data_IF_511176510347
#
_entry.id   IF_511176510347
#
_cell.length_a   1.000
_cell.length_b   1.000
_cell.length_c   1.000
_cell.angle_alpha   90.00
_cell.angle_beta   90.00
_cell.angle_gamma   90.00
#
_symmetry.space_group_name_H-M   'P 1'
#
loop_
_entity.id
_entity.type
_entity.pdbx_description
1 polymer ?
#
# COMPACT_ATOMS: atom_id res chain seq x y z
N UNK A 1 -9.55 -12.40 18.55
CA UNK A 1 -8.71 -11.79 17.41
C UNK A 1 -8.85 -10.55 17.02
N UNK A 2 -8.65 -10.36 16.00
CA UNK A 2 -8.82 -8.73 15.30
C UNK A 2 -9.30 -8.00 16.32
N UNK A 3 -10.44 -7.92 16.67
CA UNK A 3 -11.25 -6.80 17.32
C UNK A 3 -10.24 -6.65 18.66
N UNK A 4 -9.82 -7.44 19.28
CA UNK A 4 -9.13 -7.71 20.63
C UNK A 4 -7.86 -7.12 20.29
N UNK A 5 -6.90 -7.26 18.65
CA UNK A 5 -5.87 -6.36 18.31
C UNK A 5 -6.29 -5.08 18.33
N UNK A 6 -7.47 -4.50 17.63
CA UNK A 6 -7.35 -2.87 17.39
C UNK A 6 -7.85 -2.37 18.67
N UNK A 7 -8.23 -3.06 19.81
CA UNK A 7 -8.43 -2.73 21.16
C UNK A 7 -7.23 -2.26 21.65
N UNK A 8 -6.01 -3.34 21.59
CA UNK A 8 -4.69 -3.17 22.54
C UNK A 8 -4.46 -1.84 21.69
N UNK A 9 -4.63 -2.05 19.95
CA UNK A 9 -3.59 -1.00 19.62
C UNK A 9 -4.10 0.25 20.17
N UNK A 10 -5.40 0.33 20.45
CA UNK A 10 -5.85 1.97 21.12
C UNK A 10 -5.05 2.30 22.32
N UNK A 11 -5.32 1.19 22.83
CA UNK A 11 -4.65 1.07 24.60
C UNK A 11 -3.15 1.35 24.53
N UNK A 12 -2.26 1.46 23.11
CA UNK A 12 -1.14 1.51 23.04
C UNK A 12 -0.69 2.70 22.38
N UNK A 13 -2.12 3.53 22.35
CA UNK A 13 -1.92 4.80 21.73
C UNK A 13 -1.52 4.67 20.05
N UNK A 14 -1.40 3.44 19.52
CA UNK A 14 -1.47 3.52 17.72
C UNK A 14 -2.83 4.15 17.10
N UNK A 15 -2.74 5.47 16.54
CA UNK A 15 -4.14 6.11 15.78
C UNK A 15 -3.57 6.36 14.59
N UNK A 16 -2.81 5.25 13.71
CA UNK A 16 -3.12 4.90 12.48
C UNK A 16 -2.81 3.83 11.80
N UNK A 17 -3.48 2.91 11.51
CA UNK A 17 -4.01 1.69 10.76
C UNK A 17 -3.76 1.52 9.67
N UNK A 18 -3.33 0.51 8.64
CA UNK A 18 -3.63 0.18 7.61
C UNK A 18 -4.37 -0.96 7.37
N UNK A 19 -5.10 -1.20 6.74
CA UNK A 19 -5.83 -2.58 6.41
C UNK A 19 -5.74 -3.12 5.25
N UNK A 20 -5.17 -4.38 5.89
CA UNK A 20 -4.96 -5.03 4.07
C UNK A 20 -5.80 -6.48 4.37
N UNK A 21 -6.03 -6.90 2.89
CA UNK A 21 -6.89 -8.40 3.29
C UNK A 21 -5.20 -9.36 3.28
N UNK A 22 -4.11 -9.12 3.67
CA UNK A 22 -2.88 -10.25 3.38
C UNK A 22 -3.07 -11.05 2.32
N UNK A 23 -1.90 -11.29 2.08
CA UNK A 23 -1.51 -12.43 1.03
C UNK A 23 -2.24 -14.33 1.61
N UNK A 24 -2.52 -14.97 0.07
CA UNK A 24 -3.00 -16.18 0.56
C UNK A 24 -1.41 -16.97 0.79
N UNK A 25 -1.97 -17.65 1.39
CA UNK A 25 -0.63 -19.17 2.24
C UNK A 25 0.46 -19.14 1.57
N UNK A 26 0.17 -19.66 -0.04
CA UNK A 26 0.79 -20.28 -1.18
C UNK A 26 1.85 -19.07 -1.27
N UNK A 27 1.53 -17.92 -0.85
CA UNK A 27 3.02 -17.10 -1.31
C UNK A 27 4.00 -16.77 -0.38
N UNK A 28 3.71 -17.64 1.03
CA UNK A 28 4.70 -17.49 1.60
C UNK A 28 5.11 -19.03 2.67
N UNK A 29 5.93 -18.82 3.35
CA UNK A 29 6.70 -20.02 4.00
C UNK A 29 6.30 -21.20 4.11
N UNK A 30 4.56 -21.01 3.95
CA UNK A 30 3.50 -22.66 4.73
C UNK A 30 2.80 -22.71 3.74
N UNK A 31 3.01 -22.77 2.31
CA UNK A 31 2.16 -23.24 1.25
C UNK A 31 0.91 -23.77 1.66
N UNK A 32 1.04 -24.79 2.54
CA UNK A 32 0.11 -25.90 2.62
C UNK A 32 -1.22 -25.12 4.01
N UNK A 33 -1.08 -24.04 4.07
CA UNK A 33 -1.89 -23.92 5.55
C UNK A 33 -3.05 -23.07 4.86
N UNK A 34 -4.15 -23.36 5.32
CA UNK A 34 -5.33 -23.11 5.50
C UNK A 34 -5.59 -21.57 5.33
N UNK A 35 -5.83 -20.46 4.25
CA UNK A 35 -6.15 -19.04 4.68
C UNK A 35 -7.40 -18.59 5.48
N UNK A 36 -7.46 -17.99 6.32
CA UNK A 36 -8.45 -17.56 7.09
C UNK A 36 -8.92 -16.41 6.91
N UNK A 37 -9.64 -15.83 6.00
CA UNK A 37 -10.47 -15.03 5.41
C UNK A 37 -11.76 -14.50 5.63
N UNK A 38 -12.21 -14.41 6.96
CA UNK A 38 -13.22 -14.28 7.51
C UNK A 38 -13.63 -12.80 7.50
N UNK A 39 -13.02 -12.02 7.14
CA UNK A 39 -12.64 -10.43 6.46
C UNK A 39 -11.92 -10.07 5.86
N UNK A 40 -12.12 -9.35 5.05
CA UNK A 40 -11.48 -8.34 3.98
C UNK A 40 -10.54 -7.20 4.42
N UNK A 41 -9.94 -6.29 3.85
CA UNK A 41 -9.61 -5.28 4.55
C UNK A 41 -11.28 -4.26 4.19
N UNK A 42 -12.35 -4.20 3.33
CA UNK A 42 -13.70 -3.60 3.82
C UNK A 42 -14.62 -3.58 4.92
N UNK A 43 -13.78 -5.12 5.24
CA UNK A 43 -14.37 -5.35 6.92
C UNK A 43 -13.99 -4.75 7.79
N UNK A 44 -12.76 -5.37 7.89
CA UNK A 44 -11.65 -4.65 8.85
C UNK A 44 -12.11 -2.83 9.01
N UNK A 45 -11.74 -2.15 7.57
CA UNK A 45 -12.41 -1.17 7.68
C UNK A 45 -13.97 -0.76 8.82
N UNK A 46 -14.69 -1.16 8.30
CA UNK A 46 -16.82 -1.27 8.97
C UNK A 46 -15.99 -1.72 10.78
N UNK A 47 -15.10 -2.64 10.72
CA UNK A 47 -15.04 -3.23 12.51
C UNK A 47 -14.36 -1.54 13.09
N UNK A 48 -13.54 -1.20 12.63
CA UNK A 48 -12.45 -0.19 12.66
C UNK A 48 -13.17 0.90 13.06
N UNK A 49 -14.10 1.67 12.26
CA UNK A 49 -15.48 2.85 12.38
C UNK A 49 -16.39 2.44 13.47
N UNK A 50 -16.66 1.04 13.71
CA UNK A 50 -17.79 1.14 14.75
C UNK A 50 -17.47 1.09 15.94
N UNK A 51 -15.60 0.93 16.21
CA UNK A 51 -14.76 0.77 17.72
C UNK A 51 -14.57 2.42 17.85
N UNK A 52 -14.49 3.31 16.72
CA UNK A 52 -14.34 4.81 16.82
C UNK A 52 -15.81 5.48 17.15
N UNK A 53 -16.47 4.50 16.79
CA UNK A 53 -18.24 5.19 17.45
C UNK A 53 -18.35 4.67 19.03
N UNK A 54 -17.80 3.88 19.68
CA UNK A 54 -17.72 3.26 20.78
C UNK A 54 -18.68 1.85 20.55
N UNK A 55 -19.04 1.42 19.62
CA UNK A 55 -19.83 0.25 19.46
C UNK A 55 -18.63 -1.04 19.05
N UNK A 56 -18.95 -2.04 19.65
CA UNK A 56 -18.14 -3.63 19.04
C UNK A 56 -18.67 -4.16 18.19
N UNK A 57 -18.18 -5.20 17.71
CA UNK A 57 -18.90 -6.14 17.07
C UNK A 57 -20.00 -6.58 17.11
N UNK A 58 -20.53 -6.92 18.57
CA UNK A 58 -21.51 -7.41 18.93
C UNK A 58 -22.85 -6.68 19.30
N UNK A 59 -22.87 -5.52 19.13
CA UNK A 59 -23.30 -4.56 19.27
C UNK A 59 -23.55 -3.46 20.60
N UNK A 60 -22.44 -4.13 21.50
CA UNK A 60 -22.41 -3.49 23.31
C UNK A 60 -21.30 -2.30 23.18
N UNK A 61 -21.76 -1.54 23.80
CA UNK A 61 -21.42 0.00 24.41
C UNK A 61 -19.49 -0.49 24.33
N UNK A 62 -18.62 0.57 23.84
CA UNK A 62 -17.28 0.36 24.61
C UNK A 62 -17.26 1.66 25.16
N UNK A 63 -16.45 1.63 26.33
CA UNK A 63 -15.46 3.01 26.96
C UNK A 63 -14.40 2.52 27.48
N UNK A 64 -13.63 3.71 27.02
CA UNK A 64 -13.43 4.67 25.81
C UNK A 64 -13.57 4.46 24.57
N UNK A 65 -14.25 4.58 23.69
CA UNK A 65 -13.85 4.60 22.31
C UNK A 65 -13.06 4.91 21.48
N UNK A 66 -12.77 4.26 20.26
CA UNK A 66 -11.32 4.28 19.93
C UNK A 66 -11.03 5.32 18.98
N UNK A 67 -10.09 5.82 18.33
CA UNK A 67 -9.69 7.06 17.63
C UNK A 67 -8.63 6.72 16.51
N UNK A 68 -8.71 5.39 15.69
CA UNK A 68 -8.16 5.52 14.85
C UNK A 68 -8.10 6.10 13.66
N UNK A 69 -7.22 6.82 12.60
CA UNK A 69 -7.44 6.95 11.47
C UNK A 69 -7.60 5.95 10.51
N UNK A 70 -8.23 5.30 9.75
CA UNK A 70 -8.70 4.16 8.70
C UNK A 70 -7.73 4.44 7.49
N UNK A 71 -6.60 3.40 7.33
CA UNK A 71 -5.84 3.37 6.06
C UNK A 71 -6.58 2.23 5.24
N UNK A 72 -6.47 2.66 3.85
CA UNK A 72 -6.58 1.28 2.97
C UNK A 72 -5.36 1.15 1.95
N UNK A 73 -5.07 0.09 1.55
CA UNK A 73 -4.20 -0.21 0.53
C UNK A 73 -4.98 -0.24 -1.43
N UNK A 74 -4.45 0.17 -2.03
CA UNK A 74 -4.82 0.43 -3.37
C UNK A 74 -3.90 -0.25 -4.38
N UNK A 75 -4.31 -0.51 -5.70
CA UNK A 75 -3.81 -1.21 -6.61
C UNK A 75 -4.22 -0.46 -7.91
N UNK A 76 -3.31 0.68 -8.44
CA UNK A 76 -3.09 1.14 -9.28
C UNK A 76 -3.03 0.83 -10.87
N UNK A 77 -2.33 -0.75 -10.66
CA UNK A 77 -2.17 -1.74 -11.82
C UNK A 77 -2.73 -3.18 -11.89
N UNK A 78 -4.08 -3.00 -11.01
CA UNK A 78 -4.57 -3.96 -10.73
C UNK A 78 -5.12 -4.51 -12.24
N UNK A 79 -4.88 -5.92 -12.82
CA UNK A 79 -5.69 -6.69 -13.35
C UNK A 79 -7.22 -6.18 -14.29
N UNK A 80 -7.84 -6.22 -12.77
CA UNK A 80 -9.15 -6.09 -13.09
C UNK A 80 -9.30 -4.34 -12.79
N UNK A 81 -8.52 -3.52 -13.17
CA UNK A 81 -8.90 -2.31 -12.75
C UNK A 81 -10.24 -1.75 -12.44
N UNK A 82 -11.61 -2.08 -13.00
CA UNK A 82 -12.95 -1.80 -12.71
C UNK A 82 -13.35 -2.34 -11.36
N UNK A 83 -13.08 -3.47 -11.18
CA UNK A 83 -13.12 -3.96 -9.69
C UNK A 83 -12.18 -3.41 -8.82
N UNK A 84 -11.10 -3.19 -9.06
CA UNK A 84 -10.22 -1.70 -7.92
C UNK A 84 -10.88 -1.20 -7.31
N UNK A 85 -11.41 -0.07 -9.14
CA UNK A 85 -12.16 1.04 -8.59
C UNK A 85 -13.51 0.82 -7.45
N UNK A 86 -13.84 -0.08 -8.03
CA UNK A 86 -15.46 -0.54 -6.96
C UNK A 86 -15.16 -0.63 -5.56
N UNK A 87 -14.01 -1.80 -5.44
CA UNK A 87 -13.40 -2.04 -4.03
C UNK A 87 -12.97 -0.85 -3.53
N UNK A 88 -12.39 0.30 -4.41
CA UNK A 88 -12.23 1.40 -3.29
C UNK A 88 -12.94 2.38 -3.07
N UNK A 89 -14.30 2.66 -3.93
CA UNK A 89 -15.02 3.01 -3.26
C UNK A 89 -15.88 2.32 -2.09
N UNK A 90 -16.02 1.31 -2.28
CA UNK A 90 -16.42 0.30 -1.10
C UNK A 90 -15.55 0.42 0.22
N UNK A 91 -14.24 0.83 0.66
CA UNK A 91 -13.66 0.49 0.88
C UNK A 91 -13.86 2.42 1.61
N UNK A 92 -13.71 3.68 1.13
CA UNK A 92 -14.30 4.78 1.58
C UNK A 92 -15.10 4.52 2.09
N UNK A 93 -16.48 4.06 1.57
CA UNK A 93 -17.76 3.71 2.33
C UNK A 93 -17.93 3.10 3.60
N UNK A 94 -16.82 2.26 4.05
CA UNK A 94 -17.15 1.25 4.96
C UNK A 94 -15.98 2.51 5.85
N UNK A 95 -15.47 3.28 6.17
CA UNK A 95 -14.91 4.18 6.92
C UNK A 95 -13.62 4.43 6.48
N UNK A 96 -12.58 4.18 5.39
CA UNK A 96 -11.41 4.62 4.92
C UNK A 96 -11.44 6.09 4.97
N UNK A 97 -10.46 6.55 5.49
CA UNK A 97 -10.20 7.86 5.94
C UNK A 97 -8.31 8.10 4.71
N UNK A 98 -7.82 7.47 4.46
CA UNK A 98 -6.57 7.49 3.36
C UNK A 98 -6.28 5.77 2.74
N UNK A 99 -5.38 6.61 1.95
CA UNK A 99 -4.90 5.57 1.17
C UNK A 99 -3.21 5.54 0.95
N UNK A 100 -2.94 4.04 0.72
CA UNK A 100 -1.32 3.59 0.50
C UNK A 100 -1.17 2.63 -0.93
N UNK A 101 -0.81 3.41 -1.87
CA UNK A 101 -1.05 2.64 -3.26
C UNK A 101 0.28 1.50 -3.04
N UNK A 102 0.07 0.62 -3.57
CA UNK A 102 1.06 -0.50 -3.97
C UNK A 102 2.18 0.45 -4.54
N UNK A 103 2.98 -0.47 -4.65
CA UNK A 103 4.67 0.35 -4.92
C UNK A 103 4.37 0.15 -6.53
N UNK A 104 4.45 1.56 -7.25
CA UNK A 104 3.72 2.61 -8.44
C UNK A 104 5.38 2.66 -8.87
N UNK A 105 5.60 2.25 -10.44
CA UNK A 105 6.45 2.18 -11.22
C UNK A 105 5.48 2.85 -12.95
N UNK A 106 4.74 2.52 -12.60
CA UNK A 106 4.06 3.29 -14.27
C UNK A 106 3.02 3.93 -13.50
N UNK A 107 3.42 5.40 -13.99
CA UNK A 107 2.90 6.55 -13.14
C UNK A 107 1.75 7.05 -13.86
N UNK A 108 1.44 6.77 -15.32
CA UNK A 108 0.59 6.81 -16.27
C UNK A 108 -0.85 6.10 -15.38
N UNK A 109 -0.52 4.74 -14.79
CA UNK A 109 -1.24 4.17 -14.36
C UNK A 109 -1.67 4.60 -13.12
N UNK A 110 -1.06 5.12 -12.21
CA UNK A 110 -1.34 6.13 -11.20
C UNK A 110 -2.33 7.19 -11.59
N UNK A 111 -2.05 8.08 -12.45
CA UNK A 111 -2.64 9.16 -13.28
C UNK A 111 -4.25 8.95 -13.35
N UNK A 112 -4.06 7.66 -14.16
CA UNK A 112 -5.19 7.44 -14.79
C UNK A 112 -6.53 6.88 -13.14
N UNK A 113 -5.53 5.83 -12.33
CA UNK A 113 -6.86 5.89 -10.78
C UNK A 113 -6.86 7.05 -10.30
N UNK A 114 -6.23 8.01 -10.18
CA UNK A 114 -6.21 9.01 -9.40
C UNK A 114 -7.28 9.90 -9.78
N UNK A 115 -7.20 10.56 -10.97
CA UNK A 115 -8.80 10.41 -11.93
C UNK A 115 -9.87 10.04 -11.73
N UNK A 116 -9.89 8.94 -11.35
CA UNK A 116 -10.82 7.78 -11.55
C UNK A 116 -11.65 7.85 -9.96
N UNK A 117 -10.70 8.14 -8.74
CA UNK A 117 -11.07 8.91 -7.26
C UNK A 117 -11.31 10.03 -7.15
N UNK A 118 -11.21 11.05 -7.86
CA UNK A 118 -10.67 12.41 -7.45
C UNK A 118 -12.04 12.87 -6.55
N UNK A 119 -13.43 12.28 -6.86
CA UNK A 119 -14.81 12.68 -6.50
C UNK A 119 -15.07 12.00 -4.74
N UNK A 120 -13.77 11.01 -4.40
CA UNK A 120 -13.71 10.54 -3.27
C UNK A 120 -12.86 11.66 -2.43
N UNK A 121 -11.76 12.45 -2.37
CA UNK A 121 -11.82 13.28 -1.97
C UNK A 121 -10.82 12.85 -0.36
N UNK A 122 -10.16 11.67 -0.38
CA UNK A 122 -9.55 11.60 0.55
C UNK A 122 -7.37 11.20 0.05
N UNK A 123 -7.13 12.06 1.05
CA UNK A 123 -5.37 11.53 1.05
C UNK A 123 -5.05 10.24 0.10
N UNK A 124 -4.44 10.21 -0.96
CA UNK A 124 -3.72 9.19 -1.47
C UNK A 124 -2.19 9.17 -1.44
N UNK A 125 -1.39 8.52 -0.28
CA UNK A 125 -0.17 8.38 -0.62
C UNK A 125 0.46 7.02 -1.48
N UNK A 126 1.41 7.70 -1.76
CA UNK A 126 1.89 6.93 -3.42
C UNK A 126 3.11 6.08 -2.81
N UNK A 127 2.56 4.68 -2.79
CA UNK A 127 3.93 3.53 -2.75
C UNK A 127 5.19 4.17 -3.44
N UNK A 128 6.10 3.66 -3.26
CA UNK A 128 7.73 3.98 -3.51
C UNK A 128 8.51 3.28 -3.13
N UNK A 129 9.11 2.27 -4.16
CA UNK A 129 10.08 1.18 -3.93
C UNK A 129 11.24 1.43 -4.91
N UNK A 130 12.16 2.16 -3.92
CA UNK A 130 13.74 2.22 -5.10
C UNK A 130 14.42 0.64 -4.89
N UNK A 131 14.42 0.47 -6.79
CA UNK A 131 14.84 -0.83 -6.71
C UNK A 131 16.57 -0.94 -6.57
N UNK A 132 16.67 -2.02 -5.97
CA UNK A 132 17.85 -1.92 -5.38
C UNK A 132 18.85 -3.39 -6.60
N UNK A 133 18.14 -3.72 -7.87
CA UNK A 133 19.11 -4.44 -9.10
C UNK A 133 18.12 -4.14 -9.85
N UNK A 134 18.43 -4.81 -11.10
CA UNK A 134 17.86 -5.61 -12.46
C UNK A 134 17.23 -7.26 -11.65
N UNK A 135 17.61 -7.61 -11.04
CA UNK A 135 17.01 -8.96 -10.59
C UNK A 135 15.88 -8.29 -9.53
N UNK A 136 16.00 -7.11 -8.76
CA UNK A 136 14.60 -7.06 -8.02
C UNK A 136 13.74 -6.67 -8.72
N UNK A 137 13.67 -5.70 -10.03
CA UNK A 137 13.03 -5.13 -10.51
C UNK A 137 12.23 -6.28 -11.33
N UNK A 138 13.11 -7.05 -12.07
CA UNK A 138 12.42 -8.72 -12.85
C UNK A 138 11.69 -9.03 -11.86
N UNK A 139 12.10 -9.59 -10.47
CA UNK A 139 11.23 -10.48 -9.20
C UNK A 139 9.82 -9.71 -9.00
N UNK A 140 10.15 -7.94 -9.05
CA UNK A 140 8.62 -7.42 -8.58
C UNK A 140 8.02 -7.28 -9.35
N UNK A 141 8.38 -7.32 -10.84
CA UNK A 141 7.34 -7.64 -12.59
C UNK A 141 7.00 -9.41 -12.08
N UNK A 142 7.50 -9.89 -12.31
CA UNK A 142 7.37 -11.48 -12.53
C UNK A 142 6.67 -12.49 -10.84
N UNK A 143 6.61 -12.11 -9.45
CA UNK A 143 6.18 -12.48 -8.61
C UNK A 143 5.43 -11.78 -7.80
N UNK A 144 5.09 -10.69 -7.82
CA UNK A 144 4.39 -9.67 -6.59
C UNK A 144 3.20 -9.22 -7.91
N UNK A 145 1.80 -9.80 -7.67
CA UNK A 145 0.92 -9.47 -8.27
C UNK A 145 0.54 -8.09 -7.60
N UNK A 146 0.40 -7.27 -8.71
CA UNK A 146 -0.35 -5.69 -9.01
C UNK A 146 0.53 -4.96 -9.45
N UNK A 147 2.05 -5.52 -9.43
CA UNK A 147 3.35 -4.90 -9.72
C UNK A 147 3.74 -4.23 -11.97
N UNK A 148 3.48 -3.69 -12.10
CA UNK A 148 3.73 -3.64 -12.94
C UNK A 148 5.36 -2.92 -13.15
N UNK A 149 6.45 -2.89 -13.91
CA UNK A 149 7.75 -2.17 -13.91
C UNK A 149 7.73 -2.07 -15.43
N UNK A 150 7.32 -0.89 -16.17
CA UNK A 150 7.78 -0.32 -17.10
C UNK A 150 9.01 -0.97 -18.11
N UNK A 151 9.25 -1.08 -18.99
CA UNK A 151 10.16 -1.46 -19.79
C UNK A 151 11.27 -0.40 -20.47
N UNK A 152 11.04 0.40 -19.88
CA UNK A 152 12.19 2.10 -20.15
C UNK A 152 12.55 1.59 -18.63
N UNK A 153 12.06 0.95 -17.96
CA UNK A 153 12.88 1.37 -16.01
C UNK A 153 13.41 0.16 -16.14
N UNK A 154 13.16 -1.16 -16.53
CA UNK A 154 14.19 -2.48 -17.00
C UNK A 154 15.05 -2.20 -17.74
N UNK A 155 15.02 -1.37 -19.05
CA UNK A 155 16.54 -1.03 -19.89
C UNK A 155 17.22 -0.11 -19.05
N UNK A 156 16.82 0.92 -17.96
CA UNK A 156 17.57 1.95 -17.23
C UNK A 156 18.72 0.89 -16.33
N UNK A 157 17.57 -0.42 -15.74
CA UNK A 157 18.49 -0.74 -14.74
C UNK A 157 19.46 -1.96 -15.45
N UNK A 158 18.87 -2.18 -16.80
CA UNK A 158 19.91 -3.39 -17.17
C UNK A 158 21.32 -2.77 -18.00
N UNK A 159 20.86 -1.29 -18.21
CA UNK A 159 21.95 -1.02 -18.63
C UNK A 159 23.25 -0.11 -17.53
N UNK A 160 22.42 -0.31 -16.19
CA UNK A 160 23.68 0.39 -14.72
C UNK A 160 24.66 -1.34 -14.43
N UNK A 161 25.79 -0.92 -14.48
CA UNK A 161 27.11 -1.60 -14.19
C UNK A 161 26.46 -2.38 -12.77
N UNK A 162 27.66 -2.22 -11.97
CA UNK A 162 27.68 -3.09 -11.33
C UNK A 162 26.38 -2.61 -9.75
N UNK A 163 26.43 -3.07 -8.66
CA UNK A 163 25.37 -3.52 -7.77
C UNK A 163 25.08 -1.48 -7.13
N UNK A 164 26.66 -1.21 -7.24
CA UNK A 164 26.23 0.17 -6.43
C UNK A 164 25.54 1.20 -7.36
N UNK A 165 25.86 0.76 -8.93
CA UNK A 165 25.50 1.13 -10.30
C UNK A 165 24.16 0.96 -10.17
N UNK A 166 23.37 -0.05 -9.94
CA UNK A 166 22.25 -0.62 -10.11
C UNK A 166 21.29 0.18 -8.95
N UNK A 167 21.65 0.47 -7.95
CA UNK A 167 21.19 1.04 -6.68
C UNK A 167 21.12 2.35 -6.72
N UNK A 168 22.08 3.29 -7.31
CA UNK A 168 22.10 4.57 -7.31
C UNK A 168 20.98 4.94 -8.75
N UNK A 169 20.89 4.25 -9.94
CA UNK A 169 19.78 4.23 -10.72
C UNK A 169 18.27 4.13 -10.40
N UNK A 170 18.03 3.12 -9.47
CA UNK A 170 16.99 2.56 -8.87
C UNK A 170 16.33 3.50 -7.44
N UNK A 171 16.95 4.94 -7.04
CA UNK A 171 17.40 5.73 -5.99
C UNK A 171 16.52 6.19 -7.30
N UNK A 172 17.27 7.33 -8.46
CA UNK A 172 17.05 7.91 -9.45
C UNK A 172 16.03 7.71 -10.10
N UNK A 173 15.33 6.57 -10.22
CA UNK A 173 14.07 6.63 -10.25
C UNK A 173 13.14 6.88 -9.45
N UNK A 174 13.40 6.66 -8.47
CA UNK A 174 12.03 6.96 -7.09
C UNK A 174 12.29 8.30 -6.85
N UNK A 175 13.35 9.14 -7.26
CA UNK A 175 13.41 10.54 -7.16
C UNK A 175 12.59 11.20 -8.25
N UNK A 176 12.48 11.03 -9.45
CA UNK A 176 12.15 11.02 -10.40
C UNK A 176 10.08 10.91 -10.63
N UNK A 177 10.02 9.82 -9.92
CA UNK A 177 8.76 9.12 -9.79
C UNK A 177 7.91 10.52 -8.54
N UNK A 178 9.07 10.58 -7.68
CA UNK A 178 8.28 11.86 -6.51
C UNK A 178 8.29 12.92 -6.72
N UNK A 179 8.82 13.67 -7.95
CA UNK A 179 8.85 14.62 -7.98
C UNK A 179 7.68 15.19 -9.43
N UNK A 180 7.84 14.00 -10.36
CA UNK A 180 6.58 14.00 -10.77
C UNK A 180 4.95 13.87 -10.24
N UNK A 181 4.81 13.63 -9.01
CA UNK A 181 4.00 13.33 -8.18
C UNK A 181 3.82 14.45 -7.14
N UNK A 182 4.29 15.18 -6.94
CA UNK A 182 4.60 16.11 -5.71
C UNK A 182 3.29 16.54 -6.21
N UNK A 183 2.66 17.41 -6.70
CA UNK A 183 1.32 18.12 -7.11
C UNK A 183 -0.10 17.65 -7.32
N UNK A 184 0.11 15.66 -7.39
CA UNK A 184 -0.50 14.37 -7.65
C UNK A 184 -1.47 14.01 -6.18
N UNK A 185 -0.22 13.45 -5.56
CA UNK A 185 -0.71 12.68 -4.21
C UNK A 185 -0.57 13.69 -2.88
N UNK A 186 -1.42 13.19 -1.86
CA UNK A 186 -0.90 13.70 -0.36
C UNK A 186 0.09 13.23 0.28
N UNK A 187 0.97 12.64 -0.50
CA UNK A 187 2.32 12.22 0.23
C UNK A 187 3.11 11.20 -0.58
N UNK A 188 4.17 10.51 -0.05
CA UNK A 188 4.88 9.40 -0.50
C UNK A 188 5.38 8.28 0.88
N UNK A 189 4.66 6.97 0.67
CA UNK A 189 4.99 5.80 1.61
C UNK A 189 6.68 5.36 0.70
N UNK A 190 7.56 5.33 1.16
CA UNK A 190 8.90 4.79 0.77
C UNK A 190 9.57 3.38 1.30
N UNK A 191 8.98 2.33 0.84
CA UNK A 191 9.33 0.56 1.13
C UNK A 191 11.08 0.38 1.16
N UNK A 192 11.56 0.58 1.80
CA UNK A 192 13.15 0.00 2.10
C UNK A 192 12.98 -1.37 1.28
N UNK A 193 14.14 -1.71 0.26
CA UNK A 193 14.37 -3.10 -0.22
C UNK A 193 15.09 -3.66 0.38
N UNK A 194 14.66 -5.38 1.09
CA UNK A 194 15.18 -5.96 1.70
C UNK A 194 15.54 -5.22 3.14
N UNK A 195 14.89 -4.75 3.67
CA UNK A 195 14.98 -3.80 5.11
C UNK A 195 16.37 -2.71 5.17
N UNK A 196 16.49 -2.09 3.87
CA UNK A 196 17.72 -1.55 4.21
C UNK A 196 17.21 0.41 3.95
N UNK A 197 17.01 1.08 5.10
CA UNK A 197 16.67 1.85 5.56
C UNK A 197 17.64 3.33 5.11
N UNK A 198 18.89 3.10 4.61
CA UNK A 198 19.83 4.00 4.18
C UNK A 198 19.49 4.21 2.84
N UNK A 199 18.82 2.80 1.86
CA UNK A 199 18.58 3.45 0.39
C UNK A 199 17.10 3.95 0.88
N UNK A 200 16.17 3.68 1.36
CA UNK A 200 14.78 4.67 1.59
C UNK A 200 14.85 6.35 1.88
N UNK A 201 16.38 6.71 2.82
CA UNK A 201 16.66 7.99 3.58
C UNK A 201 17.44 8.34 2.20
N UNK A 202 18.18 7.89 1.32
CA UNK A 202 18.94 8.24 -0.44
C UNK A 202 17.45 9.02 -1.12
N UNK A 203 16.20 8.21 -0.87
CA UNK A 203 15.24 8.98 -2.00
C UNK A 203 15.00 10.42 -1.05
N UNK A 204 15.44 10.76 -0.67
CA UNK A 204 14.05 11.95 0.67
C UNK A 204 15.31 12.79 0.47
N UNK A 205 16.66 12.61 0.27
CA UNK A 205 18.07 13.22 0.23
C UNK A 205 17.89 14.30 -1.15
#
# INVERSE_FOLDING_TARGET
GMQADLLACAACEIRNILFVTGDPPKLGNYPFASGVFDMDSIGLCAVQRRLNQGIDLGGQAIEPQTHAAIGVGADPTALDFEREIRRFHEKIAAGAEFAITQPVFDLDALFRFLDRVACLNIPILAGIWPLASLRNAQFLQNEVPGVTVPDSIMDRMAAAGGKEDQRRVGIEIAREAIERLRDSVAGVQISPPFGNVQTALAVIE
#
